data_IF_626189777243
#
_entry.id   IF_626189777243
#
_cell.length_a   1.000
_cell.length_b   1.000
_cell.length_c   1.000
_cell.angle_alpha   90.00
_cell.angle_beta   90.00
_cell.angle_gamma   90.00
#
_symmetry.space_group_name_H-M   'P 1'
#
loop_
_entity.id
_entity.type
_entity.pdbx_description
1 polymer ?
#
# COMPACT_ATOMS: atom_id res chain seq x y z
N UNK A 1 17.55 16.09 -17.93
CA UNK A 1 18.12 14.98 -19.21
C UNK A 1 18.90 14.51 -18.28
N UNK A 2 18.59 12.45 -18.73
CA UNK A 2 19.01 11.86 -17.96
C UNK A 2 20.75 11.39 -18.34
N UNK A 3 21.88 10.93 -17.84
CA UNK A 3 22.88 10.90 -17.73
C UNK A 3 23.21 10.33 -19.42
N UNK A 4 24.20 10.03 -20.28
CA UNK A 4 24.61 9.74 -21.29
C UNK A 4 24.52 7.97 -21.16
N UNK A 5 25.03 7.65 -20.27
CA UNK A 5 25.72 6.45 -20.17
C UNK A 5 24.10 5.42 -19.59
N UNK A 6 22.74 6.29 -19.03
CA UNK A 6 21.63 5.65 -19.31
C UNK A 6 20.86 5.69 -20.13
N UNK A 7 20.51 4.17 -20.98
CA UNK A 7 19.82 3.88 -22.07
C UNK A 7 18.60 4.22 -21.48
N UNK A 8 17.74 5.48 -22.29
CA UNK A 8 16.51 6.10 -22.35
C UNK A 8 15.27 4.84 -21.99
N UNK A 9 15.57 4.01 -23.40
CA UNK A 9 14.76 3.44 -23.80
C UNK A 9 14.11 2.31 -22.90
N UNK A 10 15.45 1.32 -22.50
CA UNK A 10 14.68 0.54 -21.34
C UNK A 10 15.21 1.31 -20.33
N UNK A 11 15.16 2.36 -19.49
CA UNK A 11 14.91 2.53 -18.58
C UNK A 11 13.16 3.53 -17.99
N UNK A 12 12.50 3.00 -19.56
CA UNK A 12 11.16 3.29 -19.40
C UNK A 12 10.35 2.23 -19.64
N UNK A 13 11.07 1.26 -20.39
CA UNK A 13 10.64 -0.16 -20.45
C UNK A 13 9.28 -0.19 -21.22
N UNK A 14 8.39 -1.08 -20.59
CA UNK A 14 6.77 -1.41 -20.62
C UNK A 14 6.17 0.19 -20.22
N UNK A 15 6.18 1.34 -20.32
CA UNK A 15 6.38 2.45 -19.80
C UNK A 15 6.08 3.31 -20.71
N UNK A 16 4.64 3.88 -21.11
CA UNK A 16 5.08 5.50 -22.31
C UNK A 16 6.11 6.14 -22.07
N UNK A 17 6.69 6.41 -23.11
CA UNK A 17 7.95 7.35 -23.15
C UNK A 17 7.14 8.75 -23.00
N UNK A 18 7.66 9.33 -22.18
CA UNK A 18 7.39 10.69 -21.58
C UNK A 18 9.05 11.04 -21.61
N UNK A 19 9.31 12.63 -21.03
CA UNK A 19 10.37 13.32 -21.00
C UNK A 19 10.65 12.70 -19.29
N UNK A 20 11.84 11.98 -19.35
CA UNK A 20 12.86 12.11 -18.03
C UNK A 20 13.45 13.23 -17.57
N UNK A 21 12.81 13.58 -16.30
CA UNK A 21 13.11 14.40 -15.91
C UNK A 21 13.60 14.30 -14.10
N UNK A 22 14.97 14.63 -14.00
CA UNK A 22 15.26 14.27 -12.82
C UNK A 22 15.09 15.59 -12.03
N UNK A 23 14.98 15.60 -10.57
CA UNK A 23 15.00 16.86 -9.60
C UNK A 23 16.26 17.27 -9.59
N UNK A 24 16.65 18.25 -9.04
CA UNK A 24 17.89 18.97 -8.52
C UNK A 24 17.48 18.69 -7.22
N UNK A 25 18.84 18.30 -6.29
CA UNK A 25 18.77 17.24 -5.42
C UNK A 25 18.84 19.18 -4.17
N UNK A 26 19.32 20.11 -4.78
CA UNK A 26 19.35 21.79 -4.39
C UNK A 26 17.43 22.17 -4.03
N UNK A 27 16.50 21.60 -4.56
CA UNK A 27 15.83 22.24 -4.67
C UNK A 27 15.03 21.73 -3.82
N UNK A 28 14.66 23.13 -2.75
CA UNK A 28 13.97 23.24 -1.16
C UNK A 28 12.60 22.48 -1.61
N UNK A 29 12.02 22.10 -0.65
CA UNK A 29 10.98 21.84 -0.18
C UNK A 29 9.61 22.27 -1.43
N UNK A 30 10.11 23.95 -1.08
CA UNK A 30 8.93 24.63 -2.38
C UNK A 30 8.91 24.93 -4.26
N UNK A 31 10.25 23.73 -4.35
CA UNK A 31 10.41 23.81 -5.81
C UNK A 31 10.46 22.16 -5.87
N UNK A 32 9.48 21.53 -5.27
CA UNK A 32 9.49 20.15 -5.62
C UNK A 32 8.92 19.69 -6.79
N UNK A 33 8.31 21.17 -7.70
CA UNK A 33 7.51 21.03 -9.02
C UNK A 33 8.35 20.29 -10.14
N UNK A 34 9.79 20.62 -9.89
CA UNK A 34 10.48 20.74 -11.09
C UNK A 34 11.17 19.09 -10.59
N UNK A 35 11.11 17.93 -9.72
CA UNK A 35 11.17 16.59 -9.73
C UNK A 35 10.29 15.51 -10.31
N UNK A 36 10.95 14.93 -11.26
CA UNK A 36 10.58 13.82 -12.22
C UNK A 36 10.98 12.96 -11.43
N UNK A 37 10.13 11.72 -12.61
CA UNK A 37 10.40 10.26 -12.40
C UNK A 37 12.08 9.53 -12.26
N UNK A 38 12.67 10.13 -12.70
CA UNK A 38 14.13 9.61 -12.29
C UNK A 38 14.88 10.11 -11.23
N UNK A 39 16.02 10.06 -10.15
CA UNK A 39 15.81 8.32 -10.46
C UNK A 39 14.96 7.61 -9.15
N UNK A 40 15.04 7.61 -8.23
CA UNK A 40 13.67 6.92 -7.03
C UNK A 40 12.66 7.56 -7.21
N UNK A 41 12.04 8.56 -7.39
CA UNK A 41 10.83 9.16 -7.68
C UNK A 41 10.12 8.41 -8.63
N UNK A 42 10.37 7.36 -9.50
CA UNK A 42 9.27 7.05 -9.96
C UNK A 42 7.91 6.11 -9.06
N UNK A 43 8.30 5.81 -7.73
CA UNK A 43 7.13 5.06 -7.45
C UNK A 43 6.19 5.72 -7.20
N UNK A 44 5.94 7.20 -7.72
CA UNK A 44 4.65 8.12 -7.23
C UNK A 44 4.39 8.64 -8.70
N UNK A 45 4.75 7.74 -9.56
CA UNK A 45 4.01 8.28 -11.17
C UNK A 45 3.36 6.95 -11.70
N UNK A 46 2.44 7.37 -12.13
CA UNK A 46 1.64 6.16 -12.49
C UNK A 46 1.58 5.49 -13.85
N UNK A 47 2.84 5.71 -14.39
CA UNK A 47 3.59 5.38 -15.37
C UNK A 47 4.27 4.12 -15.13
N UNK A 48 5.12 4.11 -13.70
CA UNK A 48 6.15 3.22 -13.49
C UNK A 48 5.79 2.83 -11.71
N UNK A 49 4.87 3.24 -11.09
CA UNK A 49 4.54 2.91 -10.01
C UNK A 49 3.38 3.68 -9.18
N UNK A 50 2.77 2.42 -8.26
CA UNK A 50 1.71 3.04 -7.59
C UNK A 50 1.81 3.37 -6.45
N UNK A 51 2.42 4.33 -6.03
CA UNK A 51 2.85 4.66 -4.49
C UNK A 51 3.15 4.37 -3.59
N UNK A 52 3.27 4.75 -2.70
CA UNK A 52 3.38 4.66 -1.35
C UNK A 52 2.38 3.14 -0.87
N UNK A 53 1.24 3.07 -1.30
CA UNK A 53 0.35 1.95 -1.59
C UNK A 53 1.36 0.48 -1.52
N UNK A 54 1.88 1.03 -3.18
CA UNK A 54 2.48 -0.29 -3.85
C UNK A 54 4.09 -0.46 -3.26
N UNK A 55 4.72 0.46 -2.72
CA UNK A 55 5.76 0.38 -2.15
C UNK A 55 6.45 -0.10 -1.24
N UNK A 56 5.28 0.14 0.00
CA UNK A 56 5.81 0.34 1.38
C UNK A 56 4.47 -0.78 1.84
N UNK A 57 3.13 -0.05 1.53
CA UNK A 57 1.89 -0.81 2.44
C UNK A 57 1.81 -2.52 1.35
N UNK A 58 2.26 -2.69 0.77
CA UNK A 58 2.32 -4.38 -0.06
C UNK A 58 2.94 -5.49 0.57
N UNK A 59 3.72 -4.85 1.94
CA UNK A 59 4.58 -5.62 2.67
C UNK A 59 3.57 -6.05 3.74
N UNK A 60 3.02 -5.36 3.98
CA UNK A 60 2.03 -5.18 5.35
C UNK A 60 0.71 -5.55 4.98
N UNK A 61 0.49 -5.94 3.57
CA UNK A 61 -0.92 -6.44 2.74
C UNK A 61 -0.51 -8.21 2.45
N UNK A 62 0.69 -8.26 2.54
CA UNK A 62 0.99 -9.61 2.33
C UNK A 62 1.06 -10.52 3.28
N UNK A 63 1.44 -9.83 4.74
CA UNK A 63 1.87 -10.89 5.87
C UNK A 63 0.13 -10.48 6.47
N UNK A 64 -0.98 -9.73 6.32
CA UNK A 64 -2.41 -9.33 6.83
C UNK A 64 -3.05 -10.62 5.95
N UNK A 65 -2.62 -10.88 4.12
CA UNK A 65 -2.97 -11.92 3.86
C UNK A 65 -2.59 -13.45 4.27
N UNK A 66 -1.55 -13.69 5.43
CA UNK A 66 -1.25 -14.98 6.00
C UNK A 66 -2.53 -15.44 7.16
N UNK A 67 -2.46 -14.19 7.78
CA UNK A 67 -3.69 -14.35 8.71
C UNK A 67 -5.21 -14.49 7.99
N UNK A 68 -5.48 -14.03 7.13
CA UNK A 68 -6.45 -14.42 6.92
C UNK A 68 -7.01 -15.27 6.11
N UNK A 69 -6.14 -16.00 5.59
CA UNK A 69 -5.79 -17.77 4.93
C UNK A 69 -6.23 -17.65 3.62
N UNK A 70 -6.28 -16.42 2.76
CA UNK A 70 -6.99 -16.33 1.59
C UNK A 70 -5.98 -16.58 0.54
N UNK A 71 -5.92 -17.42 -0.40
CA UNK A 71 -5.78 -17.75 -1.81
C UNK A 71 -6.35 -16.87 -3.16
N UNK A 72 -6.78 -16.28 -2.82
CA UNK A 72 -7.38 -15.50 -3.14
C UNK A 72 -7.38 -13.71 -3.64
N UNK A 73 -8.45 -13.13 -4.33
CA UNK A 73 -8.23 -11.92 -4.57
C UNK A 73 -9.95 -11.48 -3.63
N UNK A 74 -9.81 -10.14 -3.33
CA UNK A 74 -11.21 -9.59 -2.40
C UNK A 74 -12.25 -9.69 -3.64
N UNK A 75 -13.17 -9.56 -3.28
CA UNK A 75 -14.58 -9.55 -4.11
C UNK A 75 -14.78 -8.31 -4.19
N UNK A 76 -14.29 -7.62 -3.03
CA UNK A 76 -14.91 -5.97 -3.20
C UNK A 76 -13.98 -5.28 -2.76
N UNK A 77 -13.65 -3.89 -3.26
CA UNK A 77 -12.79 -2.91 -3.05
C UNK A 77 -13.22 -1.35 -3.26
N UNK A 78 -13.10 -0.74 -2.08
CA UNK A 78 -13.13 0.54 -2.06
C UNK A 78 -12.05 1.65 -1.20
N UNK A 79 -11.77 2.82 -1.88
CA UNK A 79 -10.41 3.28 -1.56
C UNK A 79 -11.19 5.05 -1.07
N UNK A 80 -9.83 5.72 -0.33
CA UNK A 80 -10.20 7.27 -0.18
C UNK A 80 -8.61 7.64 -0.06
N UNK A 81 -8.46 8.84 -0.88
CA UNK A 81 -7.27 9.28 -0.35
C UNK A 81 -6.76 10.45 -1.48
N UNK A 82 -5.58 10.72 -1.21
CA UNK A 82 -5.38 12.42 -2.16
C UNK A 82 -4.50 12.64 -1.69
N UNK A 83 -3.52 13.60 -2.72
CA UNK A 83 -2.46 14.15 -2.29
C UNK A 83 -2.77 15.24 -1.34
N UNK A 84 -1.65 15.41 -0.04
CA UNK A 84 -2.19 16.80 0.89
C UNK A 84 -1.34 17.17 1.47
N UNK A 85 -0.96 18.16 2.05
CA UNK A 85 -0.21 19.27 2.77
C UNK A 85 1.39 19.88 2.35
N UNK A 86 1.61 19.48 0.81
CA UNK A 86 2.82 19.97 0.04
C UNK A 86 2.24 19.92 -1.39
N UNK A 87 3.10 20.57 -2.10
CA UNK A 87 2.90 20.35 -3.46
C UNK A 87 4.29 20.27 -4.37
N UNK A 88 3.85 19.09 -5.28
CA UNK A 88 5.20 18.62 -5.75
C UNK A 88 4.52 18.09 -7.22
N UNK A 89 5.45 16.94 -7.88
CA UNK A 89 5.05 16.73 -9.32
C UNK A 89 4.53 15.29 -9.21
N UNK A 90 4.71 15.15 -7.89
CA UNK A 90 4.26 13.20 -7.78
C UNK A 90 2.38 13.16 -8.06
N UNK A 91 2.14 12.07 -8.26
CA UNK A 91 0.73 11.88 -9.09
C UNK A 91 0.35 10.75 -8.49
N UNK A 92 0.88 10.13 -7.62
CA UNK A 92 0.07 9.01 -6.72
C UNK A 92 -0.78 9.42 -5.37
N UNK A 93 -1.31 9.49 -4.48
CA UNK A 93 -2.00 9.46 -3.33
C UNK A 93 -0.57 9.46 -1.77
N UNK A 94 -0.21 10.60 -1.32
CA UNK A 94 0.69 10.06 0.13
C UNK A 94 -0.21 10.32 0.72
N UNK A 95 -1.31 10.16 1.10
CA UNK A 95 -2.63 10.05 2.49
C UNK A 95 -3.46 9.08 1.42
N UNK A 96 -3.64 7.64 2.17
CA UNK A 96 -4.42 6.72 1.48
C UNK A 96 -5.10 5.74 2.52
N UNK A 97 -6.44 5.25 2.09
CA UNK A 97 -6.91 4.33 2.93
C UNK A 97 -7.42 3.77 2.10
N UNK A 98 -7.57 2.12 2.32
CA UNK A 98 -8.63 1.00 1.29
C UNK A 98 -9.32 0.21 2.21
N UNK A 99 -10.67 -0.50 2.26
CA UNK A 99 -10.95 -1.89 2.38
C UNK A 99 -11.07 -2.86 0.89
N UNK A 100 -10.81 -3.67 1.86
CA UNK A 100 -10.90 -5.23 0.58
C UNK A 100 -11.70 -6.06 1.14
N UNK A 101 -13.04 -6.16 1.41
CA UNK A 101 -14.30 -6.92 1.79
C UNK A 101 -13.75 -8.58 1.47
N UNK A 102 -13.52 -9.77 2.22
CA UNK A 102 -13.18 -10.78 2.26
C UNK A 102 -14.43 -11.38 3.17
N UNK A 103 -14.73 -12.75 3.04
CA UNK A 103 -15.83 -13.67 3.65
C UNK A 103 -15.69 -13.37 5.10
N UNK A 104 -14.42 -13.22 5.53
CA UNK A 104 -14.27 -13.90 6.63
C UNK A 104 -13.94 -12.65 7.75
N UNK A 105 -13.34 -11.45 7.19
CA UNK A 105 -12.99 -10.16 7.54
C UNK A 105 -12.27 -9.25 6.64
N UNK A 106 -12.45 -8.14 6.55
CA UNK A 106 -12.04 -7.11 5.88
C UNK A 106 -10.70 -6.58 5.79
N UNK A 107 -10.08 -6.71 5.18
CA UNK A 107 -8.57 -6.28 5.04
C UNK A 107 -8.75 -4.27 4.91
N UNK A 108 -8.15 -3.54 5.74
CA UNK A 108 -8.39 -2.54 5.74
C UNK A 108 -6.57 -2.12 5.77
N UNK A 109 -6.27 -1.16 4.79
CA UNK A 109 -5.17 -0.80 4.61
C UNK A 109 -4.56 1.25 4.92
N UNK A 110 -4.27 1.49 5.73
CA UNK A 110 -4.13 3.06 5.76
C UNK A 110 -2.46 3.24 5.85
N UNK A 111 -1.94 4.20 4.84
CA UNK A 111 -1.08 4.60 4.31
C UNK A 111 -0.89 6.32 5.11
N UNK A 112 -0.09 6.79 5.12
CA UNK A 112 0.16 8.66 6.15
C UNK A 112 1.42 8.74 5.51
N UNK A 113 1.75 9.55 4.58
CA UNK A 113 3.11 10.44 4.27
C UNK A 113 3.12 11.72 4.29
N UNK A 114 2.34 12.14 5.54
CA UNK A 114 2.72 13.36 6.35
C UNK A 114 3.06 12.89 7.44
N UNK A 115 3.75 13.70 8.53
CA UNK A 115 4.29 13.60 9.67
C UNK A 115 3.50 13.70 10.76
N UNK A 116 3.66 12.97 11.90
CA UNK A 116 2.49 12.83 12.85
C UNK A 116 1.81 13.94 14.00
N UNK A 117 2.64 14.92 13.39
CA UNK A 117 2.79 16.11 14.44
C UNK A 117 2.51 17.24 13.75
N UNK A 118 2.56 17.58 12.87
CA UNK A 118 2.38 18.29 11.71
C UNK A 118 3.50 19.45 11.17
N UNK A 119 4.49 18.77 12.01
CA UNK A 119 5.89 19.53 11.94
C UNK A 119 6.69 18.86 10.66
N UNK A 120 7.45 19.78 9.73
CA UNK A 120 8.42 19.44 8.92
C UNK A 120 9.69 18.67 9.62
N UNK A 121 9.71 17.53 9.10
CA UNK A 121 11.06 16.45 9.79
C UNK A 121 10.66 15.90 10.94
N UNK A 122 9.05 16.10 11.02
CA UNK A 122 8.51 15.29 12.64
C UNK A 122 8.62 13.98 12.30
N UNK A 123 8.21 12.81 13.58
CA UNK A 123 8.18 11.58 13.55
C UNK A 123 6.71 11.40 12.18
N UNK A 124 7.49 10.07 11.73
CA UNK A 124 6.35 9.59 10.94
C UNK A 124 5.43 8.62 11.55
N UNK A 125 5.55 8.12 12.60
CA UNK A 125 5.30 6.55 12.96
C UNK A 125 4.20 7.13 14.57
N UNK A 126 3.27 7.64 14.72
CA UNK A 126 2.74 7.41 15.78
C UNK A 126 1.16 7.86 15.68
N UNK A 127 0.16 7.11 14.30
CA UNK A 127 -0.40 7.39 13.10
C UNK A 127 -1.28 6.09 13.52
N UNK A 128 -2.68 5.66 12.85
CA UNK A 128 -3.65 4.74 13.04
C UNK A 128 -3.79 3.98 14.14
N UNK A 129 -4.32 3.02 14.11
CA UNK A 129 -4.51 2.15 15.13
C UNK A 129 -3.94 1.78 16.21
N UNK A 130 -2.88 1.66 15.82
CA UNK A 130 -1.51 1.42 17.03
C UNK A 130 -1.69 2.70 17.42
N UNK A 131 -1.46 3.87 17.44
CA UNK A 131 -1.76 4.97 18.44
C UNK A 131 -3.04 4.86 19.38
N UNK A 132 -3.62 4.01 19.19
CA UNK A 132 -4.93 3.75 20.16
C UNK A 132 -4.40 2.74 21.14
N UNK A 133 -3.46 1.37 20.29
CA UNK A 133 -3.85 -0.07 21.50
C UNK A 133 -2.37 0.39 22.04
N UNK A 134 -1.80 1.86 22.05
CA UNK A 134 -0.33 1.74 22.86
C UNK A 134 -0.93 2.91 23.87
N UNK A 135 -1.90 3.75 23.77
CA UNK A 135 -2.53 4.51 25.18
C UNK A 135 -2.22 3.96 26.24
N UNK A 136 -1.15 4.60 27.02
CA UNK A 136 -1.06 3.86 28.49
C UNK A 136 0.09 2.80 29.11
N UNK A 137 0.74 2.30 27.45
CA UNK A 137 1.61 1.53 27.65
C UNK A 137 3.11 2.18 27.37
N UNK A 138 4.20 2.44 28.82
CA UNK A 138 5.44 2.89 28.64
C UNK A 138 6.28 2.34 28.25
N UNK A 139 6.28 1.01 27.53
CA UNK A 139 7.06 0.85 26.49
C UNK A 139 6.90 0.20 25.14
N UNK A 140 5.76 0.32 24.97
CA UNK A 140 5.22 -0.54 23.24
C UNK A 140 6.08 0.98 21.97
N UNK A 141 6.77 0.95 21.86
CA UNK A 141 7.37 1.66 20.46
C UNK A 141 6.32 1.46 19.52
N UNK A 142 5.50 2.58 19.66
CA UNK A 142 4.70 2.52 17.93
C UNK A 142 5.18 2.49 16.67
N UNK A 143 4.82 1.30 16.05
CA UNK A 143 5.46 0.94 14.99
C UNK A 143 5.27 2.14 14.06
N UNK A 144 6.10 2.10 13.12
CA UNK A 144 5.70 3.30 11.69
C UNK A 144 5.24 2.56 10.85
N UNK A 145 5.17 0.84 10.71
CA UNK A 145 4.65 -0.08 9.71
C UNK A 145 4.21 -1.02 10.96
N UNK A 146 3.19 -1.85 10.41
CA UNK A 146 2.67 -3.14 11.00
C UNK A 146 1.38 -3.33 10.79
N UNK A 147 0.82 -4.55 10.98
CA UNK A 147 -0.56 -5.19 11.32
C UNK A 147 -1.26 -5.30 12.19
N UNK A 148 -2.70 -4.98 12.68
CA UNK A 148 -3.60 -5.16 13.67
C UNK A 148 -4.58 -6.22 13.28
N UNK A 149 -4.46 -7.34 13.56
CA UNK A 149 -5.50 -8.63 13.11
C UNK A 149 -6.84 -8.85 14.48
N UNK A 150 -7.54 -7.73 14.64
CA UNK A 150 -8.68 -8.46 15.52
C UNK A 150 -9.35 -9.57 15.23
N UNK A 151 -9.13 -10.58 16.35
CA UNK A 151 -9.81 -11.71 16.60
C UNK A 151 -11.02 -11.53 17.84
N UNK A 152 -11.90 -12.40 18.11
CA UNK A 152 -12.99 -12.48 18.68
C UNK A 152 -12.43 -12.44 20.01
N UNK A 153 -11.19 -12.80 20.93
CA UNK A 153 -10.71 -12.63 22.05
C UNK A 153 -9.25 -12.42 22.47
N UNK A 154 -8.97 -11.81 21.29
CA UNK A 154 -7.75 -11.48 20.81
C UNK A 154 -7.41 -10.37 20.24
N UNK A 155 -6.46 -9.69 20.45
CA UNK A 155 -5.59 -8.62 19.47
C UNK A 155 -4.39 -9.18 19.20
N UNK A 156 -4.02 -9.35 17.56
CA UNK A 156 -2.26 -9.80 17.50
C UNK A 156 -2.05 -8.20 16.82
N UNK A 157 -0.55 -7.68 17.27
CA UNK A 157 -0.57 -6.68 16.59
C UNK A 157 1.30 -7.43 15.83
N UNK A 158 1.85 -6.79 15.13
CA UNK A 158 2.83 -6.92 13.96
C UNK A 158 3.50 -6.11 14.04
N UNK A 159 3.96 -5.37 14.67
CA UNK A 159 5.12 -3.93 14.93
C UNK A 159 6.19 -4.02 13.82
N UNK A 160 6.83 -5.34 13.34
CA UNK A 160 7.98 -5.18 12.79
C UNK A 160 7.62 -6.75 11.93
N UNK A 161 8.47 -7.01 10.68
CA UNK A 161 8.82 -8.29 10.08
C UNK A 161 8.74 -9.18 10.76
N UNK A 162 9.27 -9.55 11.67
CA UNK A 162 10.27 -10.19 12.78
C UNK A 162 9.44 -10.98 14.38
N UNK A 163 8.29 -10.32 14.64
CA UNK A 163 7.49 -10.72 15.27
C UNK A 163 6.02 -10.24 15.45
N UNK A 164 5.50 -10.86 16.48
CA UNK A 164 3.52 -10.64 16.98
C UNK A 164 3.74 -10.52 18.61
N UNK A 165 3.01 -9.72 18.63
CA UNK A 165 2.42 -9.62 20.25
C UNK A 165 0.90 -10.08 20.01
N UNK A 166 0.72 -10.88 21.70
CA UNK A 166 -0.94 -10.81 21.73
C UNK A 166 -1.38 -10.23 22.65
N UNK A 167 -2.48 -9.45 22.54
CA UNK A 167 -3.23 -9.19 23.95
C UNK A 167 -4.76 -9.69 23.98
N UNK A 168 -4.68 -9.57 24.99
CA UNK A 168 -6.78 -10.63 25.15
C UNK A 168 -7.41 -9.52 24.88
N UNK A 169 -8.73 -10.14 24.99
CA UNK A 169 -10.16 -8.74 24.66
C UNK A 169 -10.15 -7.85 26.03
N UNK A 170 -9.72 -7.91 26.73
CA UNK A 170 -9.66 -6.53 28.13
C UNK A 170 -8.20 -5.69 27.37
N UNK A 171 -7.02 -5.63 26.33
CA UNK A 171 -6.03 -4.99 25.54
C UNK A 171 -4.70 -5.63 26.71
N UNK A 172 -4.94 -6.75 27.43
CA UNK A 172 -3.44 -6.60 28.25
C UNK A 172 -3.12 -7.84 27.37
N UNK A 173 -1.54 -6.98 27.63
CA UNK A 173 -0.38 -7.67 26.80
C UNK A 173 -0.49 -9.59 27.55
N UNK A 174 -0.29 -10.53 26.46
CA UNK A 174 -0.49 -11.42 26.70
C UNK A 174 1.07 -12.39 26.20
N UNK A 175 1.84 -11.97 25.01
CA UNK A 175 2.91 -12.56 25.05
C UNK A 175 3.15 -12.46 23.37
N UNK A 176 4.62 -12.06 23.51
CA UNK A 176 5.66 -12.15 22.13
C UNK A 176 6.06 -13.40 21.27
N UNK A 177 5.16 -13.62 20.22
CA UNK A 177 5.96 -14.44 19.44
C UNK A 177 6.98 -13.80 18.38
N UNK A 178 8.08 -15.06 18.11
CA UNK A 178 8.92 -14.83 17.30
C UNK A 178 10.32 -14.22 18.11
N UNK A 179 11.66 -13.78 17.29
CA UNK A 179 13.04 -13.40 17.62
C UNK A 179 12.42 -12.06 17.73
N UNK A 180 12.98 -11.27 19.00
CA UNK A 180 13.82 -10.66 19.14
C UNK A 180 14.83 -10.12 18.27
N UNK A 181 14.94 -9.00 17.33
CA UNK A 181 15.85 -8.75 16.39
C UNK A 181 17.46 -8.72 16.40
N UNK A 182 17.96 -9.69 16.97
CA UNK A 182 18.79 -10.25 17.81
C UNK A 182 19.72 -11.20 16.44
N UNK A 183 19.13 -11.73 15.62
CA UNK A 183 19.87 -11.84 13.84
C UNK A 183 18.24 -12.05 13.23
N UNK A 184 18.08 -11.99 12.34
CA UNK A 184 17.40 -11.57 11.19
C UNK A 184 18.91 -11.91 9.97
N UNK A 185 19.29 -12.60 10.08
CA UNK A 185 20.70 -13.07 9.25
C UNK A 185 20.02 -12.29 7.78
N UNK A 186 19.99 -11.11 7.49
CA UNK A 186 19.55 -10.81 6.25
C UNK A 186 21.03 -10.51 5.04
N UNK A 187 21.73 -11.24 5.59
CA UNK A 187 23.14 -11.46 4.41
C UNK A 187 22.26 -13.04 3.68
N UNK A 188 21.41 -13.67 3.88
CA UNK A 188 21.01 -15.04 3.09
C UNK A 188 21.92 -16.37 3.70
N UNK A 189 22.54 -16.49 4.63
CA UNK A 189 22.46 -17.63 5.63
C UNK A 189 21.29 -18.98 5.09
N UNK A 190 22.18 -20.16 5.40
CA UNK A 190 21.14 -20.83 4.85
C UNK A 190 19.76 -21.21 5.42
N UNK A 191 19.20 -20.70 5.99
CA UNK A 191 17.93 -20.39 6.42
C UNK A 191 17.26 -18.69 5.36
N UNK A 192 18.04 -18.01 4.99
CA UNK A 192 17.25 -16.71 4.48
C UNK A 192 16.38 -17.18 3.36
N UNK A 193 15.95 -16.04 2.70
CA UNK A 193 14.72 -15.92 1.50
C UNK A 193 15.59 -16.27 0.62
N UNK A 194 16.71 -15.69 -0.03
CA UNK A 194 17.75 -16.31 -0.72
C UNK A 194 18.18 -17.63 -1.09
N UNK A 195 18.32 -18.00 0.25
CA UNK A 195 18.88 -19.59 0.52
C UNK A 195 17.50 -20.40 -0.17
N UNK A 196 16.42 -19.98 0.44
CA UNK A 196 15.10 -20.60 -0.12
C UNK A 196 14.98 -20.77 -1.04
N UNK A 197 15.14 -19.50 -2.58
CA UNK A 197 15.03 -19.36 -3.44
C UNK A 197 15.95 -20.29 -4.40
N UNK A 198 16.91 -20.04 -3.95
CA UNK A 198 18.23 -21.35 -4.45
C UNK A 198 17.92 -22.71 -4.25
N UNK A 199 17.43 -22.92 -3.37
CA UNK A 199 17.19 -24.64 -2.71
C UNK A 199 16.13 -24.67 -3.99
N UNK A 200 14.84 -23.84 -4.11
CA UNK A 200 14.10 -24.37 -5.33
C UNK A 200 14.04 -24.14 -6.74
N UNK A 201 15.26 -23.37 -6.96
CA UNK A 201 16.10 -23.39 -7.92
C UNK A 201 16.40 -24.98 -8.07
N UNK A 202 17.97 -25.01 -7.36
CA UNK A 202 18.34 -26.38 -7.50
C UNK A 202 17.01 -27.83 -7.61
N UNK A 203 16.45 -27.90 -6.73
CA UNK A 203 14.80 -28.74 -6.41
C UNK A 203 13.82 -28.95 -7.93
N UNK A 204 14.05 -27.83 -8.79
CA UNK A 204 13.26 -27.58 -10.10
C UNK A 204 12.18 -27.53 -9.59
N UNK A 205 11.60 -26.26 -8.24
CA UNK A 205 10.21 -27.02 -8.11
C UNK A 205 10.25 -26.02 -6.95
N UNK A 206 9.15 -25.10 -7.41
CA UNK A 206 8.59 -24.21 -6.21
C UNK A 206 7.46 -24.59 -5.23
N UNK A 207 7.26 -25.82 -4.78
CA UNK A 207 6.90 -26.52 -3.17
C UNK A 207 6.95 -25.78 -2.35
N UNK A 208 8.50 -25.83 -2.39
CA UNK A 208 9.16 -25.35 -0.68
C UNK A 208 9.53 -23.83 -1.13
N UNK A 209 8.98 -23.14 -2.15
CA UNK A 209 9.25 -21.75 -1.91
C UNK A 209 8.09 -21.08 -0.96
N UNK A 210 8.66 -20.23 -0.05
CA UNK A 210 8.06 -19.52 0.67
C UNK A 210 6.99 -18.31 0.36
N UNK A 211 7.78 -17.83 -0.85
CA UNK A 211 7.08 -16.56 -1.26
C UNK A 211 6.98 -17.25 -2.76
N UNK A 212 6.25 -17.86 -3.38
CA UNK A 212 5.87 -18.53 -4.85
C UNK A 212 4.73 -17.40 -5.58
N UNK A 213 5.52 -17.34 -6.50
CA UNK A 213 4.50 -16.18 -7.18
C UNK A 213 3.02 -15.67 -7.38
N UNK A 214 2.70 -16.57 -7.74
CA UNK A 214 0.91 -16.68 -7.20
C UNK A 214 0.66 -16.06 -6.30
N UNK A 215 1.27 -16.18 -5.29
CA UNK A 215 0.96 -15.49 -3.72
C UNK A 215 1.53 -13.60 -3.42
N UNK A 216 2.87 -13.44 -4.30
CA UNK A 216 3.37 -12.24 -4.55
C UNK A 216 2.27 -11.85 -5.63
N UNK A 217 1.48 -12.44 -6.57
CA UNK A 217 0.78 -11.95 -7.53
C UNK A 217 -0.67 -11.58 -6.81
N UNK A 218 -1.09 -12.45 -5.83
CA UNK A 218 -2.10 -11.72 -5.23
C UNK A 218 -2.14 -10.86 -4.38
N UNK A 219 -1.08 -10.67 -3.40
CA UNK A 219 -0.96 -8.99 -2.91
C UNK A 219 -0.85 -8.21 -3.72
N UNK A 220 0.22 -8.42 -4.81
CA UNK A 220 0.18 -7.12 -5.71
C UNK A 220 -0.49 -7.14 -6.21
N UNK A 221 -2.13 -7.57 -6.63
CA UNK A 221 -3.24 -7.36 -7.54
C UNK A 221 -4.07 -6.27 -6.08
N UNK A 222 -3.91 -6.67 -4.90
CA UNK A 222 -4.66 -5.93 -4.23
C UNK A 222 -4.43 -4.43 -3.97
N UNK A 223 -2.68 -4.37 -4.10
CA UNK A 223 -2.68 -2.74 -4.15
C UNK A 223 -2.94 -2.11 -5.82
N UNK A 224 -3.53 -2.90 -6.55
CA UNK A 224 -3.49 -2.34 -7.99
C UNK A 224 -5.16 -1.85 -7.57
N UNK A 225 -5.80 -3.11 -7.18
CA UNK A 225 -7.44 -3.02 -7.36
C UNK A 225 -7.78 -1.52 -6.53
N UNK A 226 -6.79 -1.87 -5.50
CA UNK A 226 -7.08 -0.47 -4.39
C UNK A 226 -6.52 0.98 -5.40
N UNK A 227 -5.93 1.07 -6.01
CA UNK A 227 -5.28 2.02 -6.94
C UNK A 227 -6.29 2.66 -8.05
N UNK A 228 -7.30 1.33 -8.66
CA UNK A 228 -7.81 1.22 -9.64
C UNK A 228 -9.23 1.95 -9.38
N UNK A 229 -9.67 1.85 -8.07
CA UNK A 229 -10.89 2.39 -7.40
C UNK A 229 -10.70 3.75 -7.05
N UNK A 230 -9.12 4.14 -6.54
CA UNK A 230 -9.35 5.80 -6.42
C UNK A 230 -8.71 6.39 -7.79
N UNK A 231 -8.41 6.07 -8.72
CA UNK A 231 -8.50 6.33 -10.29
C UNK A 231 -9.71 6.12 -10.77
N UNK A 232 -10.50 5.88 -10.84
CA UNK A 232 -11.99 5.90 -11.13
C UNK A 232 -12.83 6.83 -10.18
N UNK A 233 -12.31 6.93 -9.02
CA UNK A 233 -12.93 8.07 -8.49
C UNK A 233 -13.75 9.10 -8.62
N UNK A 234 -14.29 10.15 -7.35
CA UNK A 234 -14.36 11.74 -7.88
C UNK A 234 -13.98 12.26 -6.29
N UNK A 235 -13.84 13.60 -6.70
CA UNK A 235 -13.23 14.64 -5.58
C UNK A 235 -14.62 14.64 -4.74
N UNK A 236 -14.80 14.38 -3.54
CA UNK A 236 -15.74 14.80 -2.70
C UNK A 236 -15.12 15.36 -0.98
N UNK A 237 -16.34 16.24 -0.84
CA UNK A 237 -16.38 16.67 0.50
C UNK A 237 -16.49 15.74 1.61
N UNK A 238 -15.63 15.86 2.92
CA UNK A 238 -15.60 14.68 3.99
C UNK A 238 -17.06 14.73 4.47
N UNK A 239 -18.02 15.07 4.23
CA UNK A 239 -19.78 14.69 4.67
C UNK A 239 -19.91 13.60 3.81
N UNK A 240 -19.52 14.41 2.37
CA UNK A 240 -20.21 13.20 1.34
C UNK A 240 -19.47 11.78 1.10
N UNK A 241 -18.05 11.73 1.94
CA UNK A 241 -17.44 10.56 2.22
C UNK A 241 -17.82 10.00 3.41
N UNK A 242 -18.40 10.30 4.24
CA UNK A 242 -18.99 9.76 5.46
C UNK A 242 -19.92 9.08 5.16
N UNK A 243 -20.97 9.91 4.61
CA UNK A 243 -22.10 9.36 4.17
C UNK A 243 -22.40 8.09 3.47
N UNK A 244 -21.12 8.04 2.42
CA UNK A 244 -20.65 7.05 1.59
C UNK A 244 -20.37 5.74 2.16
N UNK A 245 -19.43 6.16 3.04
CA UNK A 245 -18.87 4.74 3.58
C UNK A 245 -19.26 4.36 5.08
N UNK A 246 -20.47 4.62 5.33
CA UNK A 246 -20.95 4.60 6.62
C UNK A 246 -21.50 3.57 6.90
N UNK A 247 -22.08 2.54 5.91
CA UNK A 247 -22.27 1.60 6.08
C UNK A 247 -20.87 0.25 6.43
N UNK A 248 -19.82 0.67 6.08
CA UNK A 248 -18.06 0.00 6.89
C UNK A 248 -18.10 0.53 7.62
N UNK A 249 -18.19 0.16 9.31
CA UNK A 249 -17.45 0.67 10.25
C UNK A 249 -15.92 0.95 10.26
N UNK A 250 -15.31 -0.32 10.00
CA UNK A 250 -13.72 -0.24 9.57
C UNK A 250 -13.43 0.79 8.69
N UNK A 251 -13.75 0.94 7.53
CA UNK A 251 -13.36 2.35 6.65
C UNK A 251 -14.02 3.44 7.45
N UNK A 252 -15.00 3.80 7.81
CA UNK A 252 -15.56 5.05 8.53
C UNK A 252 -14.49 5.47 9.64
N UNK A 253 -14.18 4.21 10.51
CA UNK A 253 -13.15 4.74 11.51
C UNK A 253 -11.88 4.48 10.58
N UNK A 254 -11.46 4.23 10.01
CA UNK A 254 -9.70 4.53 9.16
C UNK A 254 -10.38 6.32 8.76
N UNK A 255 -11.22 6.61 8.07
CA UNK A 255 -11.57 7.83 7.42
C UNK A 255 -11.31 8.83 8.56
N UNK A 256 -11.99 8.27 9.48
CA UNK A 256 -11.38 9.27 10.56
C UNK A 256 -10.51 9.50 11.40
N UNK A 257 -9.81 8.52 11.46
CA UNK A 257 -8.10 8.95 11.56
C UNK A 257 -7.08 9.60 10.66
N UNK A 258 -7.68 9.04 9.42
CA UNK A 258 -7.10 9.89 8.23
C UNK A 258 -7.64 11.79 8.50
N UNK A 259 -8.56 12.12 8.88
CA UNK A 259 -9.07 13.26 8.73
C UNK A 259 -8.64 14.02 10.25
N UNK A 260 -8.47 12.94 11.08
CA UNK A 260 -7.30 13.94 12.41
C UNK A 260 -5.71 13.53 11.87
N UNK A 261 -5.41 13.21 11.12
CA UNK A 261 -4.14 13.15 10.76
C UNK A 261 -4.04 14.72 9.70
N UNK A 262 -4.56 14.45 8.56
CA UNK A 262 -5.02 15.92 8.05
C UNK A 262 -4.83 17.11 8.48
N UNK A 263 -6.02 17.12 9.32
CA UNK A 263 -6.12 18.51 10.44
C UNK A 263 -4.99 18.47 11.08
N UNK A 264 -4.28 17.79 11.92
CA UNK A 264 -3.34 18.27 12.60
C UNK A 264 -2.30 18.52 11.56
N UNK A 265 -2.02 18.61 10.50
CA UNK A 265 -1.27 18.75 9.17
C UNK A 265 -1.62 19.82 8.36
N UNK A 266 -2.61 20.76 9.12
CA UNK A 266 -3.50 22.11 9.19
C UNK A 266 -4.34 21.90 7.07
N UNK A 267 -4.51 20.37 7.18
CA UNK A 267 -5.67 19.99 5.69
C UNK A 267 -6.60 20.31 6.13
N UNK A 268 -7.28 20.93 5.53
CA UNK A 268 -8.95 21.19 5.82
C UNK A 268 -9.71 20.50 4.35
N UNK A 269 -10.03 19.20 4.86
CA UNK A 269 -11.05 18.01 4.12
C UNK A 269 -11.84 18.39 3.19
N UNK A 270 -13.01 19.87 3.90
CA UNK A 270 -13.54 20.61 2.96
C UNK A 270 -13.35 21.04 2.03
N UNK A 271 -12.42 21.78 1.64
CA UNK A 271 -11.36 22.77 1.12
C UNK A 271 -10.67 21.94 0.22
N UNK A 272 -10.14 21.24 0.58
CA UNK A 272 -8.66 20.12 -0.10
C UNK A 272 -9.72 18.96 -0.22
N UNK A 273 -10.54 18.68 -1.27
CA UNK A 273 -11.45 17.36 -1.47
C UNK A 273 -10.61 16.28 -1.19
N UNK A 274 -10.66 15.01 -0.50
CA UNK A 274 -10.34 14.05 -0.88
C UNK A 274 -10.90 13.44 -2.11
N UNK A 275 -10.26 12.16 -2.86
CA UNK A 275 -10.80 11.62 -3.44
C UNK A 275 -11.85 9.99 -3.06
N UNK A 276 -12.93 9.86 -2.86
CA UNK A 276 -13.51 8.85 -2.94
C UNK A 276 -13.23 7.96 -4.27
N UNK A 277 -13.08 6.83 -3.95
CA UNK A 277 -13.20 5.85 -5.07
C UNK A 277 -14.30 5.14 -5.22
N UNK A 278 -14.02 4.94 -6.29
CA UNK A 278 -15.51 4.01 -7.06
C UNK A 278 -15.39 2.57 -6.58
N UNK A 279 -16.71 2.43 -6.27
CA UNK A 279 -16.78 0.70 -5.85
C UNK A 279 -16.93 -0.10 -6.59
N UNK A 280 -15.63 -1.26 -6.52
CA UNK A 280 -15.04 -2.47 -7.46
C UNK A 280 -16.02 -3.38 -6.88
N UNK A 281 -16.24 -4.41 -7.42
CA UNK A 281 -16.42 -5.54 -7.42
C UNK A 281 -15.60 -6.76 -8.31
N UNK A 282 -15.02 -7.77 -7.94
CA UNK A 282 -13.83 -8.36 -8.53
C UNK A 282 -14.81 -10.08 -8.36
N UNK A 283 -14.35 -10.56 -9.61
CA UNK A 283 -14.51 -12.25 -9.64
C UNK A 283 -13.31 -12.99 -9.13
N UNK A 284 -13.16 -13.16 -8.24
CA UNK A 284 -12.22 -13.87 -7.45
C UNK A 284 -11.17 -14.69 -8.12
N UNK A 285 -11.64 -15.72 -8.73
CA UNK A 285 -10.81 -16.97 -9.92
C UNK A 285 -10.51 -16.16 -11.13
N UNK A 286 -11.13 -15.44 -11.73
CA UNK A 286 -10.94 -14.65 -12.94
C UNK A 286 -9.64 -13.27 -12.72
N UNK A 287 -10.21 -12.82 -11.83
CA UNK A 287 -9.66 -11.59 -11.24
C UNK A 287 -9.74 -10.46 -12.34
N UNK A 288 -11.04 -10.42 -12.84
CA UNK A 288 -11.61 -9.03 -13.24
C UNK A 288 -12.78 -8.70 -13.41
N UNK A 289 -12.63 -7.19 -12.90
CA UNK A 289 -14.03 -6.38 -12.31
C UNK A 289 -15.13 -6.65 -13.00
N UNK A 290 -16.32 -6.76 -12.44
CA UNK A 290 -17.94 -7.14 -12.20
C UNK A 290 -18.30 -5.59 -12.09
N UNK A 291 -19.81 -5.30 -12.23
CA UNK A 291 -20.55 -4.71 -11.84
C UNK A 291 -20.80 -3.45 -13.09
N UNK A 292 -20.89 -2.27 -12.18
CA UNK A 292 -21.19 -1.36 -13.19
C UNK A 292 -20.13 -0.23 -13.61
N UNK A 293 -18.62 -0.78 -12.90
CA UNK A 293 -17.34 -0.37 -13.07
C UNK A 293 -16.55 -0.75 -13.95
N UNK A 294 -16.93 -2.18 -14.12
CA UNK A 294 -16.25 -3.00 -14.75
C UNK A 294 -15.14 -2.71 -16.20
N UNK A 295 -15.86 -1.88 -17.10
CA UNK A 295 -15.58 -1.93 -18.37
C UNK A 295 -14.39 -0.57 -18.71
N UNK A 296 -14.66 0.30 -17.33
CA UNK A 296 -13.48 1.64 -17.12
C UNK A 296 -12.43 0.46 -15.77
N UNK A 297 -12.60 -0.59 -14.92
CA UNK A 297 -11.69 -1.12 -14.72
C UNK A 297 -10.84 -1.91 -15.01
N UNK A 298 -11.28 -2.69 -15.77
CA UNK A 298 -10.82 -3.80 -16.42
C UNK A 298 -9.78 -2.84 -17.74
N UNK A 299 -10.58 -2.22 -18.20
CA UNK A 299 -9.42 -1.44 -19.06
C UNK A 299 -8.03 -1.22 -18.72
N UNK A 300 -8.21 -0.34 -17.62
CA UNK A 300 -7.22 0.00 -17.16
C UNK A 300 -6.20 -0.89 -16.64
N UNK A 301 -6.83 -2.02 -16.27
CA UNK A 301 -5.71 -2.98 -15.76
C UNK A 301 -4.91 -4.02 -16.92
N UNK A 302 -5.96 -3.56 -18.21
CA UNK A 302 -6.07 -4.66 -19.39
C UNK A 302 -4.23 -3.75 -19.97
N UNK A 303 -4.92 -2.37 -20.31
CA UNK A 303 -4.06 -1.47 -20.89
C UNK A 303 -2.08 -1.78 -20.42
N UNK A 304 -2.34 -1.84 -18.93
CA UNK A 304 -1.02 -1.53 -18.73
C UNK A 304 0.04 -3.33 -18.69
N UNK A 305 -1.03 -4.33 -19.10
CA UNK A 305 -1.11 -5.72 -19.22
C UNK A 305 0.14 -5.42 -20.97
N UNK A 306 -0.36 -4.20 -22.00
CA UNK A 306 0.08 -4.41 -22.91
C UNK A 306 1.35 -4.36 -23.54
N UNK A 307 2.10 -3.29 -22.44
CA UNK A 307 3.51 -2.44 -22.80
C UNK A 307 3.66 -1.76 -23.95
N UNK A 308 4.42 -1.18 -24.01
CA UNK A 308 4.57 -0.34 -25.07
C UNK A 308 5.87 -1.27 -26.22
N UNK A 309 5.61 -0.66 -27.70
CA UNK A 309 5.79 -1.93 -28.89
C UNK A 309 7.75 -1.81 -28.66
N UNK A 310 8.03 -2.93 -28.46
CA UNK A 310 9.56 -3.81 -28.28
C UNK A 310 9.32 -3.99 -26.85
N UNK A 311 8.59 -3.79 -25.65
CA UNK A 311 8.55 -4.57 -24.58
C UNK A 311 6.88 -4.80 -24.35
N UNK A 312 6.56 -5.39 -25.17
CA UNK A 312 5.17 -6.25 -24.97
C UNK A 312 5.00 -7.38 -23.92
N UNK A 313 4.19 -7.16 -23.34
CA UNK A 313 4.08 -8.66 -22.54
C UNK A 313 3.46 -9.60 -23.08
N UNK A 314 4.67 -10.84 -23.53
CA UNK A 314 3.82 -12.16 -24.06
C UNK A 314 2.41 -12.71 -23.22
N UNK A 315 1.81 -12.94 -24.29
CA UNK A 315 0.16 -13.24 -24.20
C UNK A 315 0.63 -15.05 -23.65
N UNK A 316 1.49 -15.39 -24.09
CA UNK A 316 1.85 -16.63 -23.81
C UNK A 316 3.21 -17.18 -23.85
N UNK A 317 3.09 -18.36 -22.79
CA UNK A 317 4.39 -18.60 -22.08
C UNK A 317 4.25 -19.89 -22.32
#
# INVERSE_FOLDING_TARGET
ALPAEIDNDLWHGPADLQESIRGNESDKVTEAANSGPVHYDWHWFWNYGGGDLCNQAIHEIDIARWFLNTHEVSAEVVSVGGRFGYVDCAETPNTFISIHNYADAPLITEVYGLTSDGKMNGPMNKFGKFSELNKGQKSAKSPEIGIIVECENATIVVPDYNSAQVYDKDGKFVKTYGKTVDAVDLTGGASGHHANWVAGIRKGSSADINAPVRECHLSTALVHSANISFRLGAKKSAGEIKEAIKASSGLAEAFGRMAEHLGRNGVNLDESKATLGAPLTQDTKTELFTGANADAANRDLVAKRVGRKGFEIPTTF
#
